data_IF_545879548423
#
_entry.id   IF_545879548423
#
_cell.length_a   1.000
_cell.length_b   1.000
_cell.length_c   1.000
_cell.angle_alpha   90.00
_cell.angle_beta   90.00
_cell.angle_gamma   90.00
#
_symmetry.space_group_name_H-M   'P 1'
#
loop_
_entity.id
_entity.type
_entity.pdbx_description
1 polymer ?
#
# COMPACT_ATOMS: atom_id res chain seq x y z
N UNK A 1 45.70 -25.79 25.65
CA UNK A 1 45.97 -24.30 25.04
C UNK A 1 44.72 -23.74 25.50
N UNK A 2 44.21 -22.88 26.05
CA UNK A 2 42.72 -22.01 26.32
C UNK A 2 42.40 -21.45 25.00
N UNK A 3 41.58 -21.83 24.25
CA UNK A 3 40.76 -21.21 23.30
C UNK A 3 40.61 -19.99 23.71
N UNK A 4 40.96 -19.27 23.06
CA UNK A 4 40.90 -17.62 23.17
C UNK A 4 39.28 -17.00 22.41
N UNK A 5 38.37 -17.55 23.05
CA UNK A 5 36.86 -16.94 22.41
C UNK A 5 36.85 -15.18 22.34
N UNK A 6 36.89 -14.50 21.08
CA UNK A 6 36.33 -13.34 21.46
C UNK A 6 35.77 -12.84 22.65
N UNK A 7 34.91 -13.37 22.94
CA UNK A 7 34.33 -13.29 24.66
C UNK A 7 35.09 -13.14 25.81
N UNK A 8 36.40 -13.31 26.04
CA UNK A 8 37.48 -13.37 26.62
C UNK A 8 38.35 -11.90 26.51
N UNK A 9 37.97 -11.40 25.61
CA UNK A 9 39.13 -9.94 24.88
C UNK A 9 38.25 -8.90 25.74
N UNK A 10 39.24 -7.72 26.42
CA UNK A 10 38.74 -6.53 27.28
C UNK A 10 37.84 -6.22 26.14
N UNK A 11 36.79 -5.25 26.19
CA UNK A 11 36.09 -4.27 25.99
C UNK A 11 36.63 -3.28 24.85
N UNK A 12 36.54 -3.25 23.89
CA UNK A 12 37.41 -1.98 22.74
C UNK A 12 36.43 -0.85 22.28
N UNK A 13 37.12 0.04 22.06
CA UNK A 13 36.34 1.26 21.36
C UNK A 13 35.65 0.80 20.49
N UNK A 14 34.62 0.97 20.10
CA UNK A 14 34.05 0.83 18.42
C UNK A 14 34.46 2.29 17.50
N UNK A 15 35.26 2.29 16.40
CA UNK A 15 35.51 3.25 16.35
C UNK A 15 34.59 3.25 14.90
N UNK A 16 33.58 4.43 14.95
CA UNK A 16 32.92 5.09 14.18
C UNK A 16 33.22 5.85 13.10
N UNK A 17 32.61 6.50 11.89
CA UNK A 17 32.69 7.30 11.46
C UNK A 17 32.76 8.79 12.32
N UNK A 18 33.17 9.56 11.86
CA UNK A 18 33.42 11.20 12.86
C UNK A 18 32.60 11.77 12.29
N UNK A 19 31.31 11.37 11.52
CA UNK A 19 30.45 12.31 11.32
C UNK A 19 28.81 11.87 11.86
N UNK A 20 28.19 13.13 12.66
CA UNK A 20 27.12 12.71 13.39
C UNK A 20 25.96 12.48 12.38
N UNK A 21 25.97 12.64 11.07
CA UNK A 21 24.85 12.37 9.88
C UNK A 21 23.82 11.38 10.21
N UNK A 22 24.54 10.55 10.13
CA UNK A 22 24.73 8.96 10.25
C UNK A 22 23.84 8.79 10.88
N UNK A 23 24.14 8.37 11.83
CA UNK A 23 23.33 8.46 13.35
C UNK A 23 21.94 9.35 13.48
N UNK A 24 21.80 10.74 12.92
CA UNK A 24 20.64 11.70 12.92
C UNK A 24 19.60 11.16 12.50
N UNK A 25 20.00 10.63 10.56
CA UNK A 25 19.27 10.16 9.88
C UNK A 25 18.31 8.83 10.51
N UNK A 26 19.15 8.31 10.86
CA UNK A 26 18.58 6.45 11.41
C UNK A 26 17.53 7.51 12.52
N UNK A 27 17.65 8.52 13.29
CA UNK A 27 16.94 8.59 14.50
C UNK A 27 15.78 9.44 13.88
N UNK A 28 15.85 10.28 12.58
CA UNK A 28 14.81 10.52 12.18
C UNK A 28 13.93 9.85 11.69
N UNK A 29 14.55 8.67 11.08
CA UNK A 29 13.88 7.66 10.37
C UNK A 29 12.73 6.39 11.22
N UNK A 30 13.73 6.81 12.66
CA UNK A 30 13.10 6.06 13.88
C UNK A 30 11.91 6.50 14.23
N UNK A 31 11.64 7.82 14.02
CA UNK A 31 10.48 8.68 14.72
C UNK A 31 9.45 8.60 13.65
N UNK A 32 9.60 9.11 12.58
CA UNK A 32 8.94 8.55 11.71
C UNK A 32 7.90 7.60 11.76
N UNK A 33 8.80 6.34 11.43
CA UNK A 33 8.34 5.10 10.64
C UNK A 33 7.65 4.38 12.17
N UNK A 34 7.58 5.37 13.54
CA UNK A 34 7.31 5.04 15.07
C UNK A 34 5.75 5.85 14.50
N UNK A 35 5.36 6.82 14.18
CA UNK A 35 4.48 7.98 14.17
C UNK A 35 3.48 7.33 13.14
N UNK A 36 3.79 6.79 11.79
CA UNK A 36 3.16 6.12 10.41
C UNK A 36 2.75 4.66 11.41
N UNK A 37 3.33 4.01 12.08
CA UNK A 37 2.86 2.59 12.76
C UNK A 37 2.15 3.16 13.63
N UNK A 38 1.83 3.84 14.85
CA UNK A 38 0.85 4.78 15.16
C UNK A 38 -0.34 4.95 14.98
N UNK A 39 -0.23 5.77 13.43
CA UNK A 39 -1.49 6.04 12.93
C UNK A 39 -1.96 4.33 12.29
N UNK A 40 -1.55 3.66 11.80
CA UNK A 40 -1.66 2.78 11.60
C UNK A 40 -2.43 1.22 12.64
N UNK A 41 -2.14 1.60 14.03
CA UNK A 41 -2.83 1.15 15.23
C UNK A 41 -3.96 1.60 15.21
N UNK A 42 -4.13 3.07 15.38
CA UNK A 42 -4.91 3.95 15.12
C UNK A 42 -6.01 3.57 14.20
N UNK A 43 -5.73 3.68 12.40
CA UNK A 43 -6.60 3.04 11.67
C UNK A 43 -7.37 1.86 11.94
N UNK A 44 -6.53 0.58 12.22
CA UNK A 44 -7.10 -0.90 12.70
C UNK A 44 -8.27 -0.86 13.49
N UNK A 45 -8.15 -0.17 14.97
CA UNK A 45 -8.88 0.13 15.88
C UNK A 45 -10.05 1.30 15.62
N UNK A 46 -10.16 1.58 14.63
CA UNK A 46 -11.52 2.40 14.20
C UNK A 46 -12.82 1.45 14.03
N UNK A 47 -14.18 2.02 14.45
CA UNK A 47 -15.19 1.08 14.29
C UNK A 47 -15.74 0.84 13.10
N UNK A 48 -15.33 1.83 11.89
CA UNK A 48 -15.31 1.52 10.73
C UNK A 48 -14.26 0.45 9.98
N UNK A 49 -14.90 -0.27 9.24
CA UNK A 49 -13.90 -1.74 8.78
C UNK A 49 -12.89 -1.79 7.98
N UNK A 50 -11.63 -1.20 8.48
CA UNK A 50 -10.42 -1.22 7.55
C UNK A 50 -10.64 -2.22 7.29
N UNK A 51 -9.75 -2.39 5.71
CA UNK A 51 -9.32 -3.88 5.36
C UNK A 51 -8.33 -4.61 5.81
N UNK A 52 -8.78 -6.22 6.70
CA UNK A 52 -7.91 -6.70 7.62
C UNK A 52 -6.34 -6.85 6.80
N UNK A 53 -6.37 -6.77 5.74
CA UNK A 53 -5.14 -6.91 4.90
C UNK A 53 -3.73 -5.97 5.55
N UNK A 54 -4.76 -4.83 5.76
CA UNK A 54 -4.00 -3.59 6.63
C UNK A 54 -2.83 -3.62 7.83
N UNK A 55 -3.33 -5.30 8.32
CA UNK A 55 -2.87 -5.88 9.84
C UNK A 55 -1.23 -6.47 9.42
N UNK A 56 -1.23 -6.50 8.31
CA UNK A 56 0.25 -7.55 7.82
C UNK A 56 1.20 -6.33 7.85
N UNK A 57 0.75 -5.16 7.06
CA UNK A 57 1.51 -4.04 7.02
C UNK A 57 1.83 -3.05 8.23
N UNK A 58 1.06 -3.19 9.04
CA UNK A 58 0.70 -2.66 10.58
C UNK A 58 2.18 -3.69 11.25
N UNK A 59 1.94 -4.90 11.08
CA UNK A 59 3.22 -5.37 11.78
C UNK A 59 4.25 -5.48 11.29
N UNK A 60 4.55 -5.41 9.83
CA UNK A 60 5.93 -5.04 9.15
C UNK A 60 6.10 -3.45 9.53
N UNK A 61 5.62 -2.88 9.74
CA UNK A 61 6.00 -1.30 10.41
C UNK A 61 6.34 -1.37 11.70
N UNK A 62 6.07 -2.24 12.52
CA UNK A 62 6.29 -2.19 13.76
C UNK A 62 7.82 -3.06 13.87
N UNK A 63 7.84 -3.89 13.16
CA UNK A 63 9.02 -4.64 12.91
C UNK A 63 10.07 -3.74 12.40
N UNK A 64 9.88 -2.72 11.41
CA UNK A 64 10.64 -2.05 10.99
C UNK A 64 10.92 -1.05 12.10
N UNK A 65 10.24 -0.14 13.10
CA UNK A 65 10.25 0.42 14.13
C UNK A 65 11.27 -0.18 15.29
N UNK A 66 10.62 -1.68 15.21
CA UNK A 66 12.31 -2.02 16.65
C UNK A 66 13.61 -2.51 16.10
N UNK A 67 13.53 -2.62 14.49
CA UNK A 67 15.17 -2.58 13.72
C UNK A 67 15.73 -1.10 13.51
N UNK A 68 14.87 0.22 13.44
CA UNK A 68 15.43 1.44 13.04
C UNK A 68 15.76 1.68 15.30
N UNK A 69 14.90 1.49 15.72
CA UNK A 69 15.73 1.65 17.50
C UNK A 69 16.86 0.64 17.45
N UNK A 70 16.85 -0.51 17.04
CA UNK A 70 18.52 -1.31 17.76
C UNK A 70 19.68 -0.37 16.72
N UNK A 71 19.18 0.24 15.62
CA UNK A 71 20.39 0.66 14.55
C UNK A 71 20.23 2.30 14.88
N UNK A 72 19.73 2.70 15.52
CA UNK A 72 19.97 3.85 16.46
C UNK A 72 20.83 3.31 17.66
N UNK A 73 21.02 2.74 18.09
CA UNK A 73 22.17 2.78 19.57
C UNK A 73 23.05 2.04 19.12
N UNK A 74 22.87 1.16 17.67
CA UNK A 74 24.18 0.78 17.32
C UNK A 74 25.02 1.75 16.84
N UNK A 75 24.23 2.64 15.92
CA UNK A 75 25.19 4.33 15.31
C UNK A 75 25.34 5.24 16.62
N UNK A 76 24.61 5.66 17.58
CA UNK A 76 25.30 6.43 18.68
C UNK A 76 26.34 5.29 19.55
N UNK A 77 26.37 4.23 19.34
CA UNK A 77 27.40 3.66 20.21
C UNK A 77 28.64 3.67 19.50
N UNK A 78 28.73 3.70 18.05
CA UNK A 78 29.97 4.28 17.11
C UNK A 78 30.47 5.21 17.27
N UNK A 79 29.41 6.19 16.94
CA UNK A 79 29.78 7.80 16.95
C UNK A 79 30.11 8.47 18.61
N UNK A 80 30.04 7.95 19.33
CA UNK A 80 30.48 7.99 21.06
C UNK A 80 31.33 7.06 21.23
N UNK A 81 31.72 6.39 20.25
CA UNK A 81 33.29 5.65 20.24
C UNK A 81 33.36 4.58 21.89
N UNK A 82 32.17 4.52 22.34
CA UNK A 82 31.76 3.40 23.83
C UNK A 82 32.14 1.95 23.50
N UNK A 83 32.87 2.02 24.73
CA UNK A 83 33.72 0.48 25.08
C UNK A 83 32.07 -0.41 25.04
N UNK A 84 32.71 -1.53 24.17
CA UNK A 84 31.74 -2.72 24.32
C UNK A 84 32.68 -3.92 24.22
N UNK A 85 31.55 -5.17 24.47
CA UNK A 85 31.93 -6.25 24.69
C UNK A 85 31.97 -6.51 23.33
N UNK A 86 33.02 -7.86 22.99
CA UNK A 86 33.31 -8.39 21.72
C UNK A 86 31.49 -9.07 20.90
N UNK A 87 31.10 -9.73 22.02
CA UNK A 87 29.60 -10.33 22.37
C UNK A 87 28.50 -9.41 21.20
N UNK A 88 28.93 -7.91 21.02
CA UNK A 88 27.98 -7.11 20.68
C UNK A 88 27.90 -7.45 19.08
N UNK A 89 28.41 -8.18 18.14
CA UNK A 89 28.81 -8.82 16.99
C UNK A 89 27.21 -9.50 16.69
N UNK A 90 26.70 -9.94 17.72
CA UNK A 90 25.30 -10.63 17.95
C UNK A 90 24.54 -10.53 17.80
N UNK A 91 24.38 -8.85 17.74
CA UNK A 91 23.25 -7.70 18.57
C UNK A 91 22.93 -7.21 16.77
N UNK A 92 23.91 -7.46 15.37
CA UNK A 92 23.86 -7.05 13.93
C UNK A 92 22.44 -7.81 13.50
N UNK A 93 23.09 -9.20 13.93
CA UNK A 93 22.24 -10.05 13.05
C UNK A 93 21.00 -10.44 13.82
N UNK A 94 20.81 -10.04 14.99
CA UNK A 94 19.46 -10.55 15.30
C UNK A 94 18.68 -9.08 14.93
N UNK A 95 19.36 -7.73 15.03
CA UNK A 95 18.37 -6.67 14.55
C UNK A 95 18.29 -6.63 12.91
N UNK A 96 18.85 -7.60 12.09
CA UNK A 96 18.97 -8.20 10.74
C UNK A 96 17.40 -8.76 10.68
N UNK A 97 16.94 -9.31 11.35
CA UNK A 97 15.87 -10.23 11.41
C UNK A 97 14.87 -9.66 11.95
N UNK A 98 14.54 -8.37 12.01
CA UNK A 98 13.66 -7.40 12.08
C UNK A 98 13.80 -6.70 11.01
N UNK A 99 14.47 -6.55 10.24
CA UNK A 99 14.78 -5.83 9.20
C UNK A 99 13.72 -6.41 7.83
N UNK A 100 14.42 -7.98 7.82
CA UNK A 100 13.83 -8.56 6.89
C UNK A 100 12.47 -9.01 7.20
N UNK A 101 12.16 -9.61 8.12
CA UNK A 101 10.70 -9.78 8.58
C UNK A 101 10.12 -8.68 8.27
N UNK A 102 9.87 -7.40 8.67
CA UNK A 102 9.51 -6.32 8.39
C UNK A 102 9.30 -6.22 6.55
N UNK A 103 10.28 -6.27 5.62
CA UNK A 103 10.44 -6.29 4.26
C UNK A 103 9.67 -7.51 4.04
N UNK A 104 9.27 -8.15 4.29
CA UNK A 104 8.52 -9.78 3.74
C UNK A 104 6.83 -9.38 4.45
N UNK A 105 6.57 -8.84 5.51
CA UNK A 105 5.43 -8.98 5.69
C UNK A 105 5.05 -7.13 4.98
N UNK A 106 5.77 -6.47 4.78
CA UNK A 106 5.26 -5.35 3.84
C UNK A 106 5.08 -5.62 2.80
N UNK A 107 5.84 -6.36 1.68
CA UNK A 107 5.84 -6.86 0.26
C UNK A 107 4.66 -7.96 0.45
N UNK A 108 4.20 -8.82 1.44
CA UNK A 108 3.32 -9.80 1.52
C UNK A 108 1.62 -8.93 1.55
N UNK A 109 1.82 -8.05 3.18
CA UNK A 109 0.67 -7.21 2.99
C UNK A 109 0.55 -5.97 1.72
N UNK A 110 1.08 -5.87 0.87
CA UNK A 110 1.38 -4.93 -0.20
C UNK A 110 0.79 -5.69 -1.50
N UNK A 111 0.84 -7.01 -1.60
CA UNK A 111 0.34 -8.40 -2.55
C UNK A 111 -1.09 -8.35 -2.16
N UNK A 112 -1.31 -8.75 -0.64
CA UNK A 112 -3.18 -9.08 -0.17
C UNK A 112 -4.04 -8.12 -0.52
N UNK A 113 -3.57 -6.50 -0.40
CA UNK A 113 -4.13 -5.45 -0.98
C UNK A 113 -4.55 -5.78 -2.21
N UNK A 114 -3.25 -5.49 -3.18
CA UNK A 114 -3.52 -5.35 -4.49
C UNK A 114 -4.60 -6.94 -5.17
N UNK A 115 -4.21 -7.51 -4.46
CA UNK A 115 -5.03 -9.02 -4.81
C UNK A 115 -6.58 -8.75 -4.43
N UNK A 116 -6.69 -8.27 -3.00
CA UNK A 116 -8.27 -7.74 -2.84
C UNK A 116 -9.08 -6.78 -4.37
N UNK A 117 -8.17 -5.79 -4.63
CA UNK A 117 -8.41 -4.88 -5.53
C UNK A 117 -8.59 -5.74 -6.98
N UNK A 118 -8.14 -7.25 -7.66
CA UNK A 118 -8.12 -7.38 -8.55
C UNK A 118 -9.11 -9.18 -8.59
N UNK A 119 -9.20 -9.36 -7.39
CA UNK A 119 -9.77 -10.84 -6.93
C UNK A 119 -11.35 -11.24 -7.44
N UNK A 120 -11.65 -9.62 -7.81
CA UNK A 120 -13.06 -10.07 -8.51
C UNK A 120 -13.25 -10.11 -10.02
N UNK A 121 -11.56 -9.93 -10.96
CA UNK A 121 -11.91 -9.34 -12.38
C UNK A 121 -11.39 -10.66 -13.15
N UNK A 122 -10.49 -11.62 -12.44
CA UNK A 122 -10.09 -13.02 -13.92
C UNK A 122 -11.02 -14.25 -13.43
N UNK A 123 -10.84 -14.92 -14.75
CA UNK A 123 -12.33 -15.98 -14.27
C UNK A 123 -11.10 -16.80 -13.28
N UNK A 124 -12.00 -17.49 -12.38
CA UNK A 124 -11.61 -18.44 -11.59
C UNK A 124 -10.32 -19.23 -11.63
N UNK A 125 -10.19 -19.49 -12.98
CA UNK A 125 -8.83 -20.37 -13.88
C UNK A 125 -7.77 -19.76 -13.46
N UNK A 126 -7.88 -18.64 -14.11
CA UNK A 126 -6.81 -17.71 -14.02
C UNK A 126 -6.53 -16.89 -12.92
N UNK A 127 -7.35 -16.89 -12.07
CA UNK A 127 -7.16 -16.44 -10.63
C UNK A 127 -6.42 -17.34 -9.58
N UNK A 128 -7.05 -18.60 -10.13
CA UNK A 128 -6.15 -19.84 -9.64
C UNK A 128 -4.78 -19.37 -9.45
N UNK A 129 -4.30 -19.13 -10.62
CA UNK A 129 -3.23 -19.49 -11.67
C UNK A 129 -2.05 -18.48 -10.66
N UNK A 130 -2.48 -16.83 -10.99
CA UNK A 130 -1.59 -16.11 -10.20
C UNK A 130 -1.84 -16.04 -8.92
N UNK A 131 -2.69 -16.56 -8.15
CA UNK A 131 -2.48 -16.84 -6.35
C UNK A 131 -1.42 -17.76 -6.25
N UNK A 132 -1.72 -18.94 -6.75
CA UNK A 132 -0.16 -20.28 -6.83
C UNK A 132 0.76 -19.52 -7.02
N UNK A 133 0.76 -18.64 -7.90
CA UNK A 133 2.44 -18.06 -8.86
C UNK A 133 2.88 -17.48 -7.56
N UNK A 134 2.03 -16.33 -7.07
CA UNK A 134 2.66 -15.01 -6.18
C UNK A 134 2.56 -15.76 -4.80
N UNK A 135 1.92 -16.66 -4.48
CA UNK A 135 2.08 -17.84 -3.14
C UNK A 135 3.59 -18.66 -2.82
N UNK A 136 3.72 -18.98 -4.32
CA UNK A 136 5.02 -19.77 -4.57
C UNK A 136 6.17 -18.87 -4.24
N UNK A 137 6.06 -17.55 -5.14
CA UNK A 137 7.09 -16.44 -5.13
C UNK A 137 7.27 -16.48 -3.83
N UNK A 138 6.27 -15.67 -3.35
CA UNK A 138 6.29 -15.28 -1.40
C UNK A 138 7.15 -16.50 -0.75
N UNK A 139 6.68 -17.84 -0.96
CA UNK A 139 7.42 -18.69 -0.05
C UNK A 139 8.97 -18.21 -0.23
N UNK A 140 9.31 -18.94 -1.93
CA UNK A 140 10.45 -18.72 -2.03
C UNK A 140 11.28 -17.23 -1.80
N UNK A 141 10.47 -16.41 -1.69
CA UNK A 141 11.70 -14.72 -0.90
C UNK A 141 11.52 -15.18 0.56
N UNK A 142 10.50 -15.91 1.28
CA UNK A 142 10.69 -16.01 2.75
C UNK A 142 11.45 -17.07 2.89
N UNK A 143 11.75 -18.27 2.35
CA UNK A 143 13.18 -19.00 2.23
C UNK A 143 14.38 -18.52 2.18
N UNK A 144 14.50 -17.95 1.19
CA UNK A 144 15.79 -17.23 0.75
C UNK A 144 16.29 -16.35 2.00
N UNK A 145 15.02 -15.50 2.56
CA UNK A 145 15.24 -14.81 3.54
C UNK A 145 15.31 -15.21 4.98
N UNK A 146 15.28 -16.72 5.58
CA UNK A 146 15.34 -17.11 6.11
C UNK A 146 16.83 -17.98 6.25
N UNK A 147 17.26 -18.38 5.03
CA UNK A 147 18.75 -18.68 4.92
C UNK A 147 19.49 -17.46 5.10
N UNK A 148 19.22 -16.41 4.53
CA UNK A 148 20.07 -15.30 4.79
C UNK A 148 20.14 -14.89 6.09
N UNK A 149 19.29 -14.89 6.93
CA UNK A 149 19.14 -14.47 8.49
C UNK A 149 19.95 -15.82 9.31
N UNK A 150 19.75 -16.92 8.95
CA UNK A 150 20.52 -18.17 9.65
C UNK A 150 22.57 -17.96 9.39
N UNK A 151 22.26 -18.03 8.14
CA UNK A 151 23.91 -17.59 7.76
C UNK A 151 24.29 -16.63 8.17
N UNK A 152 23.66 -15.24 8.60
CA UNK A 152 24.08 -14.08 8.52
C UNK A 152 24.35 -13.84 10.44
N UNK A 153 23.62 -14.95 11.28
CA UNK A 153 23.52 -15.44 12.54
C UNK A 153 24.86 -16.23 12.88
N UNK A 154 24.89 -17.34 11.74
CA UNK A 154 26.15 -17.82 12.08
C UNK A 154 27.98 -18.06 11.62
N UNK A 155 27.60 -16.43 10.47
CA UNK A 155 28.76 -15.64 10.39
C UNK A 155 29.44 -14.90 11.80
N UNK A 156 28.47 -14.27 12.77
CA UNK A 156 28.79 -13.57 13.58
C UNK A 156 29.24 -14.38 14.76
N UNK A 157 28.19 -15.71 14.75
CA UNK A 157 29.09 -16.59 15.99
C UNK A 157 30.38 -17.51 15.42
N UNK A 158 30.55 -17.95 14.21
CA UNK A 158 32.22 -18.25 14.01
C UNK A 158 33.27 -17.70 14.08
N UNK A 159 32.47 -15.92 13.73
CA UNK A 159 33.52 -14.81 14.12
C UNK A 159 33.95 -14.56 15.89
N UNK A 160 33.00 -15.10 16.22
CA UNK A 160 32.76 -14.83 18.04
C UNK A 160 34.00 -16.48 18.86
N UNK A 161 33.92 -16.91 17.61
CA UNK A 161 34.35 -18.69 18.22
C UNK A 161 35.76 -18.71 17.79
N UNK A 162 36.20 -17.86 16.67
CA UNK A 162 37.69 -17.86 16.25
C UNK A 162 38.09 -19.44 15.17
N UNK A 163 36.95 -19.81 14.91
CA UNK A 163 37.16 -21.35 14.41
C UNK A 163 38.22 -21.28 13.61
N UNK A 164 38.33 -20.77 12.56
CA UNK A 164 38.76 -20.59 10.83
C UNK A 164 38.89 -19.26 10.20
N UNK A 165 39.44 -18.85 9.63
CA UNK A 165 39.33 -18.45 8.46
C UNK A 165 38.88 -18.79 7.25
N UNK A 166 39.21 -20.08 6.82
CA UNK A 166 38.38 -20.50 5.43
C UNK A 166 36.99 -20.73 6.24
N UNK A 167 36.68 -21.64 7.00
CA UNK A 167 35.10 -21.29 7.53
C UNK A 167 34.43 -20.34 7.74
N UNK A 168 34.91 -18.95 7.89
CA UNK A 168 34.55 -17.15 8.21
C UNK A 168 34.63 -17.37 6.59
N UNK A 169 35.54 -17.33 5.80
CA UNK A 169 35.33 -16.98 4.07
C UNK A 169 34.22 -17.07 3.34
N UNK A 170 34.18 -18.99 3.89
CA UNK A 170 32.82 -19.95 3.12
C UNK A 170 31.45 -19.58 3.39
N UNK A 171 31.31 -19.71 4.92
CA UNK A 171 30.20 -18.68 4.93
C UNK A 171 29.80 -17.25 4.66
N UNK A 172 30.67 -16.61 4.58
CA UNK A 172 30.75 -15.29 4.50
C UNK A 172 30.50 -15.21 2.71
N UNK A 173 30.92 -15.71 2.14
CA UNK A 173 31.03 -16.02 0.59
C UNK A 173 29.11 -16.07 0.41
N UNK A 174 28.38 -17.59 1.04
CA UNK A 174 27.76 -17.80 1.08
C UNK A 174 26.59 -16.87 1.40
N UNK A 175 26.52 -15.85 2.50
CA UNK A 175 26.08 -15.22 3.24
C UNK A 175 25.39 -14.67 2.08
N UNK A 176 26.61 -13.47 1.26
CA UNK A 176 26.39 -12.58 0.34
C UNK A 176 25.33 -13.19 -0.88
N UNK A 177 25.81 -14.15 -1.13
CA UNK A 177 25.02 -14.79 -2.63
C UNK A 177 23.29 -14.56 -1.78
N UNK A 178 23.14 -15.05 -0.57
CA UNK A 178 22.17 -15.39 -0.30
C UNK A 178 21.43 -13.69 0.01
N UNK A 179 22.08 -12.63 -0.17
CA UNK A 179 21.60 -11.09 0.31
C UNK A 179 21.57 -10.77 -0.62
N UNK A 180 22.39 -11.16 -2.21
CA UNK A 180 22.20 -10.55 -3.64
C UNK A 180 21.25 -11.59 -4.27
N UNK A 181 20.71 -12.25 -4.16
CA UNK A 181 19.25 -13.44 -4.25
C UNK A 181 18.25 -12.45 -3.42
N UNK A 182 17.98 -12.56 -2.13
CA UNK A 182 17.29 -11.99 -1.21
C UNK A 182 17.14 -10.30 -1.80
N UNK A 183 17.36 -9.56 -2.85
CA UNK A 183 17.65 -8.51 -3.02
C UNK A 183 16.97 -8.34 -4.37
N UNK A 184 17.27 -9.59 -5.18
CA UNK A 184 17.20 -9.40 -6.27
C UNK A 184 15.17 -10.35 -6.59
N UNK A 185 15.45 -11.04 -5.28
CA UNK A 185 13.76 -11.23 -5.42
C UNK A 185 12.51 -10.18 -4.75
N UNK A 186 13.15 -9.87 -4.34
CA UNK A 186 12.42 -8.58 -3.41
C UNK A 186 12.03 -7.22 -4.30
N UNK A 187 13.03 -7.39 -5.51
CA UNK A 187 12.94 -6.53 -6.69
C UNK A 187 11.97 -7.23 -7.37
N UNK A 188 12.24 -8.30 -7.81
CA UNK A 188 11.17 -9.25 -8.80
C UNK A 188 9.63 -8.92 -8.40
N UNK A 189 9.29 -8.80 -6.79
CA UNK A 189 8.60 -9.38 -6.18
C UNK A 189 7.80 -7.79 -5.80
N UNK A 190 8.23 -6.65 -5.70
CA UNK A 190 8.15 -5.16 -6.18
C UNK A 190 7.67 -5.18 -7.80
N UNK A 191 8.05 -5.52 -8.89
CA UNK A 191 7.91 -5.19 -9.90
C UNK A 191 6.65 -6.21 -10.40
N UNK A 192 5.94 -7.27 -10.06
CA UNK A 192 5.24 -7.76 -10.12
C UNK A 192 3.68 -7.11 -9.29
N UNK A 193 4.11 -6.64 -8.62
CA UNK A 193 3.20 -6.13 -7.39
C UNK A 193 2.44 -4.95 -8.30
N UNK A 194 3.61 -3.91 -8.81
CA UNK A 194 3.60 -2.54 -9.72
C UNK A 194 2.55 -2.80 -11.09
N UNK A 195 3.69 -4.09 -11.53
CA UNK A 195 2.41 -4.62 -12.63
C UNK A 195 0.87 -4.91 -12.21
N UNK A 196 0.54 -5.71 -11.76
CA UNK A 196 -0.23 -6.18 -10.97
C UNK A 196 -1.20 -4.78 -10.51
N UNK A 197 -0.87 -3.81 -10.10
CA UNK A 197 -1.63 -2.63 -9.37
C UNK A 197 -1.82 -1.77 -10.69
N UNK A 198 -0.99 -1.80 -11.82
CA UNK A 198 -0.83 -1.20 -12.81
C UNK A 198 -2.12 -1.61 -14.00
N UNK A 199 -2.35 -2.88 -13.79
CA UNK A 199 -3.04 -3.61 -14.73
C UNK A 199 -4.99 -3.32 -14.00
N UNK A 200 -4.61 -3.20 -12.48
CA UNK A 200 -5.61 -2.73 -11.99
C UNK A 200 -6.29 -1.39 -12.10
N UNK A 201 -5.50 -0.64 -12.56
CA UNK A 201 -5.57 1.20 -13.13
C UNK A 201 -6.51 0.82 -14.35
N UNK A 202 -5.61 0.68 -15.08
CA UNK A 202 -6.24 0.02 -16.89
C UNK A 202 -7.17 -0.52 -16.84
N UNK A 203 -7.64 -1.75 -16.61
CA UNK A 203 -8.64 -2.03 -16.88
C UNK A 203 -9.63 -1.73 -15.94
N UNK A 204 -9.91 -0.73 -14.59
CA UNK A 204 -10.67 -0.58 -13.61
C UNK A 204 -11.25 0.57 -14.83
N UNK A 205 -10.43 1.53 -15.38
CA UNK A 205 -10.40 3.03 -16.07
C UNK A 205 -11.63 2.54 -17.46
N UNK A 206 -11.39 1.49 -18.10
CA UNK A 206 -11.57 0.92 -18.76
C UNK A 206 -13.12 0.28 -19.07
N UNK A 207 -13.47 -0.57 -18.03
CA UNK A 207 -14.73 -1.24 -18.01
C UNK A 207 -15.61 -1.12 -16.84
N UNK A 208 -15.66 -0.06 -15.79
CA UNK A 208 -15.98 0.17 -14.52
C UNK A 208 -16.63 1.03 -14.53
N UNK A 209 -15.97 2.47 -14.57
CA UNK A 209 -16.82 3.83 -14.21
C UNK A 209 -16.48 5.02 -15.11
N UNK A 210 -16.04 5.29 -16.10
CA UNK A 210 -15.00 5.94 -17.11
C UNK A 210 -14.09 7.15 -16.43
N UNK A 211 -14.16 6.64 -14.53
CA UNK A 211 -13.27 7.60 -13.61
C UNK A 211 -12.59 6.11 -12.94
N UNK A 212 -11.20 7.15 -12.79
CA UNK A 212 -9.79 6.32 -12.26
C UNK A 212 -9.70 7.09 -10.19
N UNK A 213 -10.94 5.38 -9.57
CA UNK A 213 -10.37 5.87 -8.42
C UNK A 213 -9.25 6.50 -7.74
N UNK A 214 -9.25 7.38 -6.69
CA UNK A 214 -8.06 7.85 -6.04
C UNK A 214 -7.42 6.58 -5.46
N UNK A 215 -8.32 5.76 -4.70
CA UNK A 215 -7.49 4.25 -3.65
C UNK A 215 -6.38 3.98 -4.44
N UNK A 216 -7.08 3.84 -6.17
CA UNK A 216 -6.13 3.04 -7.25
C UNK A 216 -5.02 3.71 -7.37
N UNK A 217 -4.95 4.88 -7.66
CA UNK A 217 -4.09 5.70 -7.74
C UNK A 217 -3.11 5.46 -6.75
N UNK A 218 -3.51 5.77 -5.55
CA UNK A 218 -2.54 5.73 -4.20
C UNK A 218 -2.22 4.35 -3.83
N UNK A 219 -2.76 3.21 -4.12
CA UNK A 219 -2.09 2.20 -3.89
C UNK A 219 -1.19 1.94 -5.28
N UNK A 220 -1.44 2.29 -6.38
CA UNK A 220 -0.32 2.42 -7.38
C UNK A 220 1.04 3.34 -7.03
N UNK A 221 0.93 4.08 -6.58
CA UNK A 221 2.09 5.20 -6.47
C UNK A 221 2.55 4.51 -5.00
N UNK A 222 2.02 3.53 -4.01
CA UNK A 222 2.62 2.50 -2.98
C UNK A 222 3.33 1.75 -3.67
N UNK A 223 2.93 1.34 -4.32
CA UNK A 223 4.16 -0.34 -5.51
C UNK A 223 4.81 0.56 -5.78
N UNK A 224 4.61 1.89 -6.59
CA UNK A 224 6.02 2.45 -7.21
C UNK A 224 7.08 2.83 -6.57
N UNK A 225 6.68 3.25 -4.78
CA UNK A 225 7.46 3.44 -3.92
C UNK A 225 7.99 2.47 -3.69
N UNK A 226 8.02 1.07 -3.35
CA UNK A 226 7.34 -0.65 -2.95
C UNK A 226 9.34 -0.70 -4.09
N UNK A 227 8.69 -0.28 -4.64
CA UNK A 227 9.85 -1.07 -6.38
C UNK A 227 11.14 -0.44 -6.03
N UNK A 228 10.80 1.21 -6.51
CA UNK A 228 11.94 2.46 -5.96
C UNK A 228 12.62 2.12 -4.56
N UNK A 229 12.32 1.54 -3.35
CA UNK A 229 13.16 1.15 -2.53
C UNK A 229 13.71 -0.61 -2.66
N UNK A 230 13.16 -0.99 -3.09
CA UNK A 230 13.75 -3.00 -3.70
C UNK A 230 14.82 -2.57 -4.71
N UNK A 231 14.79 -1.80 -5.41
CA UNK A 231 15.84 -1.04 -6.35
C UNK A 231 17.06 -0.66 -5.78
N UNK A 232 16.52 0.42 -4.74
CA UNK A 232 17.68 1.27 -4.14
C UNK A 232 18.24 0.23 -3.26
N UNK A 233 17.63 -0.98 -2.74
CA UNK A 233 18.22 -1.64 -1.68
C UNK A 233 19.11 -2.90 -2.84
N UNK A 234 18.93 -3.77 -4.14
CA UNK A 234 19.34 -4.09 -5.56
C UNK A 234 20.55 -3.51 -5.40
N UNK A 235 20.48 -2.26 -5.67
CA UNK A 235 21.73 -1.67 -6.41
C UNK A 235 22.52 -1.12 -5.54
N UNK A 236 22.37 -0.97 -3.80
CA UNK A 236 23.17 -1.01 -2.95
C UNK A 236 23.98 -2.11 -2.44
N UNK A 237 23.68 -3.06 -2.21
CA UNK A 237 23.86 -4.51 -2.03
C UNK A 237 25.19 -4.42 -3.58
N UNK A 238 24.58 -4.63 -4.39
CA UNK A 238 25.42 -5.15 -5.90
C UNK A 238 26.78 -4.21 -5.52
N UNK A 239 26.63 -2.73 -5.46
CA UNK A 239 27.48 -1.74 -4.78
C UNK A 239 28.63 -1.84 -3.85
N UNK A 240 27.82 -2.53 -3.00
CA UNK A 240 28.35 -2.75 -1.69
C UNK A 240 29.49 -4.41 -2.12
N UNK A 241 29.62 -5.21 -3.15
CA UNK A 241 30.17 -6.17 -3.03
C UNK A 241 30.90 -5.95 -4.61
N UNK A 242 30.85 -4.73 -4.87
CA UNK A 242 31.42 -3.79 -6.01
C UNK A 242 33.10 -4.07 -6.53
N UNK A 243 33.77 -4.32 -7.21
CA UNK A 243 35.43 -3.44 -7.23
C UNK A 243 35.50 -2.41 -6.43
N UNK A 244 35.96 -1.98 -5.55
CA UNK A 244 36.48 -0.48 -5.09
C UNK A 244 35.51 0.36 -3.93
N UNK A 245 34.38 -0.33 -3.75
CA UNK A 245 33.63 -0.06 -2.51
C UNK A 245 33.43 -1.19 -1.40
N UNK A 246 33.83 -0.81 -0.19
CA UNK A 246 33.13 -1.52 0.93
C UNK A 246 31.66 -1.56 1.25
N UNK A 247 31.33 -2.12 1.96
CA UNK A 247 29.63 -1.85 3.14
C UNK A 247 29.90 -0.90 3.81
N UNK A 248 30.75 -0.36 4.37
CA UNK A 248 30.53 1.20 5.00
C UNK A 248 30.60 2.55 4.04
N UNK A 249 31.51 2.33 2.65
CA UNK A 249 30.82 3.48 2.15
C UNK A 249 29.85 3.55 1.80
N UNK A 250 28.89 2.79 1.50
CA UNK A 250 27.61 2.71 1.38
C UNK A 250 26.56 3.03 2.43
N UNK A 251 27.07 2.58 3.34
CA UNK A 251 26.04 2.60 4.27
C UNK A 251 25.50 3.69 5.08
N UNK A 252 25.74 5.19 4.30
CA UNK A 252 24.82 6.26 4.69
C UNK A 252 23.82 6.37 3.57
N UNK A 253 24.50 6.04 2.28
CA UNK A 253 23.43 5.64 1.52
C UNK A 253 22.11 5.10 1.29
N UNK A 254 22.62 3.70 1.77
CA UNK A 254 21.55 2.49 2.48
C UNK A 254 20.61 3.13 3.31
N UNK A 255 20.85 3.66 4.50
CA UNK A 255 19.98 3.93 5.39
C UNK A 255 19.36 5.55 5.28
N UNK A 256 19.55 6.62 4.60
CA UNK A 256 19.01 7.28 3.76
C UNK A 256 17.84 7.14 2.76
N UNK A 257 18.59 6.41 1.38
CA UNK A 257 17.56 6.10 0.53
C UNK A 257 16.36 5.01 1.68
N UNK A 258 16.89 4.11 2.09
CA UNK A 258 16.07 2.79 2.57
C UNK A 258 14.90 3.51 3.56
N UNK A 259 15.14 4.80 4.25
CA UNK A 259 14.33 5.23 5.22
C UNK A 259 13.12 6.44 4.62
N UNK A 260 13.99 6.81 3.42
CA UNK A 260 12.87 7.78 2.61
C UNK A 260 11.86 7.13 2.04
N UNK A 261 12.43 5.77 0.65
CA UNK A 261 10.96 5.30 0.57
C UNK A 261 10.61 4.76 1.04
N UNK A 262 10.81 3.93 2.44
CA UNK A 262 9.96 3.47 3.57
C UNK A 262 8.73 3.72 3.82
N UNK A 263 8.97 5.03 4.34
CA UNK A 263 8.42 6.49 4.70
C UNK A 263 7.42 6.63 4.23
N UNK A 264 7.94 7.12 2.81
CA UNK A 264 6.93 7.75 1.69
C UNK A 264 5.88 6.19 0.91
N UNK A 265 6.65 5.17 1.54
CA UNK A 265 5.85 3.94 1.03
C UNK A 265 4.62 4.09 2.45
N UNK A 266 5.29 4.11 3.57
CA UNK A 266 4.02 3.37 4.58
C UNK A 266 3.15 5.02 4.68
N UNK A 267 3.35 5.99 4.28
CA UNK A 267 2.87 7.31 4.04
C UNK A 267 1.45 7.33 2.84
N UNK A 268 1.83 6.30 2.25
CA UNK A 268 0.87 5.89 0.85
C UNK A 268 -0.08 5.52 1.36
N UNK A 269 0.52 4.30 2.60
CA UNK A 269 -0.26 3.31 2.50
C UNK A 269 -1.06 3.47 3.54
N UNK A 270 -0.49 4.12 4.25
CA UNK A 270 -1.82 5.06 5.84
C UNK A 270 -2.67 5.96 5.17
N UNK A 271 -2.05 6.42 3.95
CA UNK A 271 -3.11 7.38 3.31
C UNK A 271 -4.28 6.58 2.61
N UNK A 272 -3.63 5.42 2.39
CA UNK A 272 -4.86 4.53 1.21
C UNK A 272 -5.95 4.07 2.71
N UNK A 273 -4.96 3.58 3.57
CA UNK A 273 -5.75 2.61 4.77
C UNK A 273 -6.78 3.76 5.35
N UNK A 274 -6.82 5.51 5.51
CA UNK A 274 -7.51 5.95 6.29
C UNK A 274 -8.85 6.00 5.04
N UNK A 275 -8.14 6.76 3.72
CA UNK A 275 -9.39 6.36 2.49
C UNK A 275 -10.09 5.48 2.92
N UNK A 276 -9.64 4.33 2.48
CA UNK A 276 -10.72 3.06 2.73
C UNK A 276 -12.01 3.01 4.16
N UNK A 277 -11.15 3.58 5.54
CA UNK A 277 -11.98 3.55 6.53
C UNK A 277 -12.70 5.10 6.41
N UNK A 278 -12.89 6.15 5.76
CA UNK A 278 -13.34 7.16 6.20
C UNK A 278 -14.53 7.16 5.33
N UNK A 279 -14.70 6.83 3.73
CA UNK A 279 -15.43 7.12 2.82
C UNK A 279 -15.29 5.59 2.54
N UNK A 280 -16.65 4.98 2.71
CA UNK A 280 -17.10 3.92 2.22
C UNK A 280 -16.58 3.21 0.46
N UNK A 281 -16.30 1.97 0.91
CA UNK A 281 -15.55 2.10 -0.62
C UNK A 281 -16.26 1.77 -2.00
N UNK A 282 -16.85 3.17 -2.47
CA UNK A 282 -17.50 3.27 -3.64
C UNK A 282 -17.71 1.99 -4.57
N UNK A 283 -16.76 1.32 -5.02
CA UNK A 283 -16.58 0.61 -5.73
C UNK A 283 -16.45 -1.01 -5.52
N UNK A 284 -16.28 -1.14 -3.79
CA UNK A 284 -16.10 -2.42 -3.31
C UNK A 284 -17.35 -3.39 -3.89
N UNK A 285 -17.14 -4.77 -2.94
CA UNK A 285 -18.40 -5.39 -3.62
C UNK A 285 -19.73 -5.36 -2.69
N UNK A 286 -19.31 -4.80 -1.36
CA UNK A 286 -20.75 -4.31 -0.96
C UNK A 286 -21.58 -3.10 -1.69
N UNK A 287 -20.75 -2.03 -2.04
CA UNK A 287 -21.15 -0.98 -2.68
C UNK A 287 -21.76 -1.50 -4.63
N UNK A 288 -21.10 -2.64 -4.83
CA UNK A 288 -21.79 -2.82 -6.25
C UNK A 288 -23.20 -3.65 -5.96
N UNK A 289 -23.20 -4.27 -4.92
CA UNK A 289 -24.54 -5.13 -4.37
C UNK A 289 -25.13 -4.15 -3.89
N UNK A 290 -25.41 -3.25 -3.69
CA UNK A 290 -26.35 -2.22 -3.47
C UNK A 290 -26.54 -1.36 -4.73
N UNK A 291 -25.64 -1.33 -5.65
CA UNK A 291 -25.49 -0.48 -6.80
C UNK A 291 -26.43 -1.42 -7.72
N UNK A 292 -26.02 -3.12 -7.58
CA UNK A 292 -26.95 -3.57 -8.32
C UNK A 292 -28.39 -3.52 -7.93
N UNK A 293 -28.57 -3.68 -6.92
CA UNK A 293 -30.28 -3.58 -6.79
C UNK A 293 -30.40 -2.39 -6.65
N UNK A 294 -30.20 -1.22 -6.42
CA UNK A 294 -31.10 0.06 -7.20
C UNK A 294 -31.02 -0.44 -8.80
N UNK A 295 -29.95 -0.64 -9.67
CA UNK A 295 -30.45 -1.21 -10.71
C UNK A 295 -31.13 -1.52 -11.60
N UNK A 296 -31.23 -2.63 -10.51
CA UNK A 296 -32.51 -3.90 -10.98
C UNK A 296 -33.67 -3.29 -10.66
N UNK A 297 -33.87 -2.39 -9.38
CA UNK A 297 -35.53 -1.86 -9.02
C UNK A 297 -35.58 -1.10 -10.13
N UNK A 298 -34.85 -0.09 -10.72
CA UNK A 298 -34.61 0.72 -12.13
C UNK A 298 -35.34 -0.03 -12.92
N UNK A 299 -34.44 -1.03 -13.64
CA UNK A 299 -35.25 -2.03 -14.36
C UNK A 299 -36.27 -2.67 -14.55
N UNK A 300 -36.49 -3.36 -13.08
CA UNK A 300 -37.82 -3.96 -12.96
C UNK A 300 -39.15 -3.11 -13.54
N UNK A 301 -38.95 -1.59 -12.66
CA UNK A 301 -39.87 -0.95 -12.84
C UNK A 301 -39.94 -0.36 -14.28
N UNK A 302 -38.86 0.19 -15.16
CA UNK A 302 -38.69 0.71 -16.45
C UNK A 302 -39.79 -0.59 -16.78
N UNK A 303 -39.39 -2.34 -16.68
CA UNK A 303 -40.46 -3.58 -17.19
C UNK A 303 -41.48 -3.32 -17.00
N UNK A 304 -41.64 -3.27 -15.59
CA UNK A 304 -43.47 -3.02 -15.08
C UNK A 304 -44.30 -2.17 -16.20
N UNK A 305 -44.09 -0.71 -16.30
CA UNK A 305 -44.20 0.86 -16.98
C UNK A 305 -44.43 0.26 -18.33
N UNK A 306 -43.54 -0.32 -18.86
CA UNK A 306 -43.25 -0.52 -20.17
C UNK A 306 -44.93 -1.70 -20.26
N UNK A 307 -44.98 -2.94 -19.64
CA UNK A 307 -46.08 -3.67 -19.78
C UNK A 307 -47.36 -3.42 -19.39
N UNK A 308 -47.44 -2.40 -18.93
CA UNK A 308 -48.82 -1.37 -18.61
C UNK A 308 -49.14 -1.21 -19.97
N UNK A 309 -49.37 -1.00 -21.01
CA UNK A 309 -49.31 -0.64 -22.25
C UNK A 309 -49.02 0.66 -22.77
N UNK A 310 -48.57 1.48 -21.82
CA UNK A 310 -47.65 2.89 -22.26
C UNK A 310 -46.86 2.38 -23.50
N UNK A 311 -47.18 3.57 -24.42
CA UNK A 311 -46.38 3.67 -25.63
C UNK A 311 -44.99 4.53 -25.13
N UNK A 312 -45.10 5.42 -24.09
CA UNK A 312 -44.06 5.59 -23.77
C UNK A 312 -43.25 5.82 -21.99
N UNK A 313 -41.72 5.58 -22.72
CA UNK A 313 -41.43 5.63 -21.45
C UNK A 313 -41.47 7.02 -20.70
N UNK A 314 -41.63 6.71 -18.90
CA UNK A 314 -41.43 8.17 -18.19
C UNK A 314 -40.44 8.33 -18.49
N UNK A 315 -40.18 9.53 -18.06
CA UNK A 315 -38.71 10.50 -18.21
C UNK A 315 -37.76 10.20 -16.91
N UNK A 316 -36.52 9.75 -17.18
CA UNK A 316 -35.36 9.05 -16.15
C UNK A 316 -35.22 9.95 -15.20
N UNK A 317 -35.59 11.21 -14.69
CA UNK A 317 -35.78 11.53 -13.63
C UNK A 317 -37.26 11.44 -12.58
N UNK A 318 -37.93 11.24 -13.15
CA UNK A 318 -39.01 10.64 -12.52
C UNK A 318 -38.78 9.73 -11.36
N UNK A 319 -38.52 8.73 -12.20
CA UNK A 319 -37.93 7.27 -11.50
C UNK A 319 -36.80 7.47 -10.78
N UNK A 320 -36.01 8.52 -11.19
CA UNK A 320 -34.60 8.33 -10.22
C UNK A 320 -35.48 9.10 -8.65
N UNK A 321 -36.32 9.94 -9.10
CA UNK A 321 -37.12 10.67 -7.65
C UNK A 321 -37.73 9.35 -6.84
N UNK A 322 -38.54 8.26 -7.33
CA UNK A 322 -39.18 7.88 -7.05
C UNK A 322 -38.32 6.62 -6.47
N UNK A 323 -37.13 6.28 -7.01
CA UNK A 323 -36.25 5.51 -6.22
C UNK A 323 -35.43 5.67 -5.16
N UNK A 324 -35.51 7.57 -5.05
CA UNK A 324 -34.59 7.99 -3.58
C UNK A 324 -35.93 8.38 -3.16
N UNK A 325 -37.27 8.15 -2.81
CA UNK A 325 -38.47 8.11 -2.18
C UNK A 325 -38.73 6.55 -1.05
N UNK A 326 -38.23 5.52 -1.92
CA UNK A 326 -38.30 4.05 -2.08
C UNK A 326 -37.04 3.26 -1.76
N UNK A 327 -36.05 4.27 -1.25
CA UNK A 327 -34.77 4.11 -0.86
C UNK A 327 -34.44 2.94 0.03
N UNK A 328 -35.64 3.36 0.99
CA UNK A 328 -35.84 2.17 2.43
C UNK A 328 -36.11 1.35 2.14
N UNK A 329 -37.22 0.66 1.77
CA UNK A 329 -37.82 -0.40 1.29
C UNK A 329 -37.20 -1.07 0.58
N UNK A 330 -36.43 -0.11 -0.98
CA UNK A 330 -35.62 -1.03 -1.68
C UNK A 330 -34.07 -2.12 -1.11
N UNK A 331 -33.65 -1.15 0.16
CA UNK A 331 -32.00 -1.47 0.47
C UNK A 331 -32.75 -2.60 1.77
N UNK A 332 -34.44 -2.43 1.70
CA UNK A 332 -34.52 -3.54 2.79
C UNK A 332 -34.97 -5.02 2.31
N UNK A 333 -35.38 -4.69 0.99
CA UNK A 333 -35.87 -5.71 -0.09
C UNK A 333 -35.32 -6.48 -1.04
N UNK A 334 -33.97 -5.75 -1.00
CA UNK A 334 -32.84 -6.13 -1.86
C UNK A 334 -32.17 -7.38 -1.58
N UNK A 335 -32.17 -8.30 -2.37
CA UNK A 335 -31.66 -9.46 -2.41
C UNK A 335 -30.13 -9.73 -2.11
N UNK A 336 -29.50 -8.69 -2.98
CA UNK A 336 -27.63 -8.65 -2.48
C UNK A 336 -27.48 -8.02 -1.76
N UNK A 337 -28.04 -6.53 -1.37
CA UNK A 337 -27.90 -5.42 -0.12
C UNK A 337 -28.22 -6.23 1.36
N UNK A 338 -28.74 -7.18 1.18
CA UNK A 338 -29.40 -8.18 2.52
C UNK A 338 -28.36 -8.70 3.15
N UNK A 339 -27.58 -9.32 2.11
CA UNK A 339 -26.09 -9.99 2.51
C UNK A 339 -24.79 -9.44 2.35
N UNK A 340 -24.94 -7.65 2.31
CA UNK A 340 -24.26 -7.17 2.83
C UNK A 340 -23.40 -7.02 4.68
N UNK A 341 -22.56 -6.89 4.23
CA UNK A 341 -22.42 -6.82 5.92
C UNK A 341 -22.07 -5.20 6.48
N UNK A 342 -22.36 -4.60 5.71
CA UNK A 342 -22.54 -3.12 6.21
C UNK A 342 -23.63 -3.02 7.14
N UNK A 343 -23.51 -1.57 8.00
CA UNK A 343 -24.76 -0.63 8.11
C UNK A 343 -25.61 -0.65 7.00
N UNK A 344 -26.60 -0.37 7.55
CA UNK A 344 -28.16 0.48 7.22
C UNK A 344 -27.82 1.80 6.56
N UNK A 345 -27.15 2.73 7.45
CA UNK A 345 -26.65 4.38 7.37
C UNK A 345 -25.66 4.36 6.14
N UNK A 346 -24.98 3.22 6.12
CA UNK A 346 -23.64 3.25 4.86
C UNK A 346 -24.30 2.89 3.55
N UNK A 347 -25.20 1.67 3.83
CA UNK A 347 -25.98 1.40 2.43
C UNK A 347 -27.04 2.37 2.03
N UNK A 348 -27.19 3.10 3.02
CA UNK A 348 -28.24 4.50 2.41
C UNK A 348 -27.86 5.56 1.80
N UNK A 349 -26.14 5.77 2.28
CA UNK A 349 -25.31 6.82 1.84
C UNK A 349 -25.09 6.60 0.59
N UNK A 350 -24.46 5.19 -0.01
CA UNK A 350 -23.92 4.44 -1.00
C UNK A 350 -25.39 4.85 -2.11
N UNK A 351 -26.52 4.43 -1.54
CA UNK A 351 -27.37 4.28 -3.07
C UNK A 351 -27.77 5.69 -2.95
N UNK A 352 -27.79 7.09 -1.84
CA UNK A 352 -28.32 8.45 -2.59
C UNK A 352 -27.09 9.06 -3.68
N UNK A 353 -25.63 8.42 -3.06
CA UNK A 353 -24.50 8.93 -4.07
C UNK A 353 -24.64 8.32 -5.14
N UNK A 354 -25.17 7.44 -5.34
CA UNK A 354 -25.23 6.64 -6.82
C UNK A 354 -26.67 7.04 -7.68
N UNK A 355 -27.52 6.90 -7.11
CA UNK A 355 -28.70 8.15 -7.22
C UNK A 355 -28.50 9.33 -8.31
N UNK A 356 -27.60 10.04 -7.56
CA UNK A 356 -27.05 11.30 -7.61
C UNK A 356 -26.23 10.96 -8.81
N UNK A 357 -25.19 10.28 -8.69
CA UNK A 357 -24.22 9.96 -10.20
C UNK A 357 -25.18 9.81 -11.34
N UNK A 358 -26.44 8.98 -10.95
CA UNK A 358 -27.61 8.61 -12.21
C UNK A 358 -27.98 9.92 -12.64
N UNK A 359 -28.35 10.79 -11.78
CA UNK A 359 -29.13 12.19 -12.10
C UNK A 359 -27.75 12.69 -12.76
N UNK A 360 -27.09 13.43 -12.61
CA UNK A 360 -25.94 13.89 -13.45
C UNK A 360 -25.64 13.47 -14.30
N UNK A 361 -25.44 12.44 -14.72
CA UNK A 361 -25.02 11.54 -15.61
C UNK A 361 -26.40 11.21 -17.13
N UNK A 362 -27.18 10.92 -16.43
CA UNK A 362 -28.65 10.86 -17.42
C UNK A 362 -29.87 11.54 -17.12
N UNK A 363 -29.85 11.82 -15.60
CA UNK A 363 -31.51 12.77 -15.35
C UNK A 363 -31.61 13.93 -16.48
N UNK A 364 -31.14 14.12 -17.08
CA UNK A 364 -31.18 15.00 -18.12
C UNK A 364 -32.05 14.04 -19.68
N UNK A 365 -31.92 12.85 -19.51
CA UNK A 365 -32.68 11.88 -21.03
C UNK A 365 -33.98 12.32 -20.57
N UNK A 366 -34.05 12.55 -21.75
CA UNK A 366 -35.77 12.72 -22.13
C UNK A 366 -35.36 12.19 -23.02
N UNK A 367 -36.55 10.86 -23.39
CA UNK A 367 -36.73 9.56 -24.23
C UNK A 367 -37.39 10.53 -25.51
N UNK A 368 -37.98 11.88 -25.18
CA UNK A 368 -38.97 12.22 -26.18
C UNK A 368 -37.28 13.20 -27.87
N UNK A 369 -36.29 13.30 -26.82
CA UNK A 369 -35.59 14.00 -27.78
C UNK A 369 -34.57 13.43 -28.32
N UNK A 370 -34.44 11.92 -28.66
CA UNK A 370 -33.84 10.99 -28.96
C UNK A 370 -32.25 11.63 -29.28
N UNK A 371 -31.52 11.40 -27.73
CA UNK A 371 -29.83 11.69 -27.98
C UNK A 371 -29.56 10.74 -28.95
N UNK A 372 -28.25 11.38 -29.64
CA UNK A 372 -27.46 10.33 -30.25
C UNK A 372 -26.29 9.84 -29.08
N UNK A 373 -26.43 8.42 -28.62
CA UNK A 373 -25.77 7.84 -27.68
C UNK A 373 -24.44 7.95 -28.04
N UNK A 374 -23.72 8.02 -28.97
CA UNK A 374 -22.30 8.24 -29.36
C UNK A 374 -21.88 9.26 -29.25
N UNK A 375 -22.70 9.82 -28.53
CA UNK A 375 -21.66 11.33 -27.90
C UNK A 375 -21.17 11.60 -26.62
N UNK A 376 -21.97 10.69 -26.01
CA UNK A 376 -22.01 10.50 -24.49
C UNK A 376 -20.89 9.50 -24.03
N UNK A 377 -20.29 8.64 -25.13
CA UNK A 377 -18.75 7.79 -24.40
C UNK A 377 -17.52 8.64 -25.25
N UNK A 378 -17.60 9.94 -25.55
CA UNK A 378 -16.59 10.46 -26.09
C UNK A 378 -15.71 11.52 -24.98
N UNK A 379 -16.68 11.84 -24.32
CA UNK A 379 -16.68 12.81 -22.84
C UNK A 379 -15.44 12.16 -21.71
N UNK A 380 -15.62 10.97 -21.65
CA UNK A 380 -14.52 10.03 -20.63
C UNK A 380 -12.77 10.36 -20.94
N UNK A 381 -12.35 10.81 -22.15
CA UNK A 381 -11.23 11.12 -22.15
C UNK A 381 -10.61 12.36 -21.63
N UNK A 382 -11.11 13.18 -21.15
CA UNK A 382 -10.79 14.02 -20.57
C UNK A 382 -10.44 14.17 -19.04
N UNK A 383 -10.80 13.01 -18.63
CA UNK A 383 -10.76 12.83 -17.00
C UNK A 383 -9.41 13.32 -16.44
N UNK A 384 -8.16 13.09 -17.27
CA UNK A 384 -6.69 12.97 -17.03
C UNK A 384 -6.63 14.10 -16.53
N UNK A 385 -6.92 15.24 -17.62
CA UNK A 385 -6.36 16.81 -17.33
C UNK A 385 -7.17 17.58 -16.02
N UNK A 386 -8.42 16.94 -15.41
CA UNK A 386 -9.09 17.74 -14.59
C UNK A 386 -8.51 17.27 -13.54
N UNK A 387 -7.80 16.28 -12.93
CA UNK A 387 -7.25 15.79 -11.91
C UNK A 387 -6.16 16.56 -11.43
N UNK A 388 -5.27 16.95 -12.62
CA UNK A 388 -3.76 18.27 -12.38
C UNK A 388 -4.42 19.23 -12.10
N UNK A 389 -5.74 19.94 -12.33
CA UNK A 389 -6.05 21.53 -12.76
C UNK A 389 -5.71 22.28 -11.20
N UNK A 390 -4.87 22.76 -10.77
CA UNK A 390 -4.56 23.37 -9.53
C UNK A 390 -6.45 23.96 -8.92
N UNK A 391 -6.65 23.44 -7.50
CA UNK A 391 -7.51 24.05 -7.06
C UNK A 391 -7.65 25.72 -7.06
N UNK A 392 -8.29 27.06 -8.02
CA UNK A 392 -8.90 27.74 -7.90
C UNK A 392 -9.76 27.94 -7.06
N UNK A 393 -9.22 28.65 -5.87
CA UNK A 393 -9.97 29.13 -4.28
C UNK A 393 -10.94 30.42 -5.45
N UNK A 394 -12.20 29.80 -5.09
CA UNK A 394 -13.38 30.90 -5.46
C UNK A 394 -13.10 31.95 -4.07
N UNK A 395 -12.76 33.35 -5.16
CA UNK A 395 -12.44 34.64 -3.86
C UNK A 395 -14.61 35.01 -4.20
N UNK A 396 -14.99 34.88 -3.60
CA UNK A 396 -16.45 35.62 -3.07
C UNK A 396 -16.50 37.26 -4.09
N UNK A 397 -16.87 37.03 -4.94
CA UNK A 397 -18.10 38.02 -5.78
C UNK A 397 -18.79 38.68 -4.00
N UNK A 398 -18.38 39.52 -3.62
CA UNK A 398 -19.77 40.40 -2.93
C UNK A 398 -20.49 41.36 -4.16
N UNK A 399 -21.58 41.89 -4.11
CA UNK A 399 -22.36 42.57 -4.77
C UNK A 399 -22.20 43.89 -4.15
N UNK A 400 -22.28 44.91 -4.91
CA UNK A 400 -22.06 46.24 -4.06
C UNK A 400 -23.28 47.15 -3.90
N UNK A 401 -23.47 47.75 -3.07
CA UNK A 401 -24.62 48.55 -2.40
C UNK A 401 -24.12 49.92 -2.32
N UNK A 402 -24.40 51.00 -3.70
CA UNK A 402 -24.31 52.06 -4.06
C UNK A 402 -25.72 52.81 -2.87
N UNK A 403 -25.30 53.93 -2.06
CA UNK A 403 -25.90 54.80 -1.54
C UNK A 403 -25.06 56.22 -1.22
N UNK A 404 -25.78 57.00 -1.96
CA UNK A 404 -25.30 58.33 -1.84
C UNK A 404 -25.52 58.67 -0.12
N UNK A 405 -24.52 59.80 0.31
CA UNK A 405 -24.68 60.87 0.23
C UNK A 405 -24.12 61.78 1.40
N UNK A 406 -23.56 62.90 1.38
CA UNK A 406 -22.58 64.26 1.92
C UNK A 406 -21.75 64.00 1.71
#
# INVERSE_FOLDING_TARGET
MKVKTLWTLPSTKLTGPDSIVGPTFVTIWLFTSAILAYIFYWLLKKPNPTWPEFKTISLGARLLVFWYLGIVIDRWIHFDNLKVTFGYILFLPILEFFHVGSTVLTLWGTYEIVWKEIEGRFTERHQGIWWFAAKCVNFLVCMVSLFYTILYLALAIVWMEFVSLNIIADVATKRTQFELSMAALFCGFSLLAVSAAAAAIVWGSARIDGKIRKTRMVLFLATVLLLARSISQFVLVVKAYGKGSTGQDVLLAKDVSYGLTSTLYLSSMAFLAWHVSTNFDKGGTDARLVQSDIRKYILDKLQADTKSGRQESPAFEEILAEVSRDLDTILNQGPLSSSSTVSRDQRRVVAQEYIQDLHNDYGKLDPKKGLNYRSLGVRTTSAFSRVFSPISRSAANTPGSVSRAK
#
